data_IF_153216727724
#
_entry.id   IF_153216727724
#
_cell.length_a   1.000
_cell.length_b   1.000
_cell.length_c   1.000
_cell.angle_alpha   90.00
_cell.angle_beta   90.00
_cell.angle_gamma   90.00
#
_symmetry.space_group_name_H-M   'P 1'
#
loop_
_entity.id
_entity.type
_entity.pdbx_description
1 polymer ?
#
# COMPACT_ATOMS: atom_id res chain seq x y z
N UNK A 1 -1.80 15.56 -3.88
CA UNK A 1 -0.65 15.56 -4.15
C UNK A 1 -1.33 17.29 -4.70
N UNK A 2 -1.01 18.37 -4.18
CA UNK A 2 -1.33 19.33 -4.48
C UNK A 2 -0.06 20.30 -4.75
N UNK A 3 0.25 20.57 -6.31
CA UNK A 3 1.11 21.14 -6.51
C UNK A 3 2.07 19.82 -7.52
N UNK A 4 3.61 19.77 -7.94
CA UNK A 4 4.41 18.89 -9.03
C UNK A 4 4.68 18.27 -8.22
N UNK A 5 4.67 17.04 -8.00
CA UNK A 5 5.25 15.84 -7.10
C UNK A 5 5.58 14.78 -8.39
N UNK A 6 5.85 15.22 -9.33
CA UNK A 6 6.93 14.31 -10.54
C UNK A 6 5.53 13.38 -10.95
N UNK A 7 5.84 13.19 -12.13
CA UNK A 7 5.23 12.15 -13.17
C UNK A 7 6.27 10.86 -13.61
N UNK A 8 5.10 10.56 -14.04
CA UNK A 8 5.79 8.90 -14.88
C UNK A 8 6.69 9.39 -15.91
N UNK A 9 7.07 10.33 -16.25
CA UNK A 9 8.10 10.50 -17.34
C UNK A 9 9.71 10.71 -17.29
N UNK A 10 9.72 10.57 -15.74
CA UNK A 10 11.35 10.54 -14.77
C UNK A 10 10.97 10.04 -13.50
N UNK A 11 9.42 9.03 -13.23
CA UNK A 11 9.53 8.22 -12.55
C UNK A 11 9.38 9.06 -10.56
N UNK A 12 9.08 10.31 -11.06
CA UNK A 12 8.64 10.96 -9.46
C UNK A 12 10.18 12.15 -9.63
N UNK A 13 11.31 11.82 -10.33
CA UNK A 13 12.45 12.61 -10.00
C UNK A 13 12.19 13.83 -10.36
N UNK A 14 11.39 14.78 -11.62
CA UNK A 14 10.93 15.88 -11.75
C UNK A 14 9.99 16.20 -10.63
N UNK A 15 9.77 16.05 -9.35
CA UNK A 15 8.95 17.21 -7.97
C UNK A 15 9.97 18.31 -8.29
N UNK A 16 9.22 19.12 -8.06
CA UNK A 16 9.29 20.27 -7.38
C UNK A 16 9.93 20.58 -5.86
N UNK A 17 10.75 21.89 -6.07
CA UNK A 17 11.44 21.58 -4.64
C UNK A 17 10.41 21.54 -3.63
N UNK A 18 10.44 20.58 -2.33
CA UNK A 18 9.64 20.63 -1.49
C UNK A 18 9.28 21.77 -1.18
N UNK A 19 9.50 23.07 -0.66
CA UNK A 19 9.00 24.32 -0.36
C UNK A 19 7.97 24.76 -1.11
N UNK A 20 8.30 24.96 -2.29
CA UNK A 20 6.43 24.89 -3.60
C UNK A 20 5.62 23.82 -3.49
N UNK A 21 5.75 22.83 -2.72
CA UNK A 21 4.15 21.44 -3.11
C UNK A 21 3.84 21.91 -1.56
N UNK A 22 2.45 20.99 -1.50
CA UNK A 22 1.56 20.68 -0.44
C UNK A 22 1.33 19.64 -0.35
N UNK A 23 1.09 19.33 0.85
CA UNK A 23 0.57 17.85 1.01
C UNK A 23 -1.05 18.12 1.54
N UNK A 24 -1.84 16.81 2.43
CA UNK A 24 -2.71 17.24 3.26
C UNK A 24 -3.45 15.71 3.01
N UNK A 25 -3.84 15.26 4.20
CA UNK A 25 -4.04 13.81 4.07
C UNK A 25 -5.80 13.58 3.23
N UNK A 26 -5.28 12.49 2.54
CA UNK A 26 -6.38 12.00 1.44
C UNK A 26 -7.80 11.56 2.19
N UNK A 27 -9.04 12.28 2.05
CA UNK A 27 -10.33 12.07 2.82
C UNK A 27 -10.53 11.07 2.69
N UNK A 28 -9.69 10.01 2.18
CA UNK A 28 -9.99 8.23 2.19
C UNK A 28 -8.84 7.64 2.98
N UNK A 29 -7.71 8.52 4.26
CA UNK A 29 -7.20 7.69 4.72
C UNK A 29 -7.79 7.87 5.96
N UNK A 30 -8.25 8.54 6.89
CA UNK A 30 -9.34 8.47 8.03
C UNK A 30 -10.62 7.01 7.48
N UNK A 31 -10.64 6.96 6.67
CA UNK A 31 -11.75 5.47 6.72
C UNK A 31 -11.14 4.81 6.62
N UNK A 32 -9.88 4.66 5.71
CA UNK A 32 -8.69 3.54 5.52
C UNK A 32 -8.21 2.61 7.13
N UNK A 33 -7.68 3.85 7.89
CA UNK A 33 -7.59 3.49 9.34
C UNK A 33 -8.20 4.35 10.28
N UNK A 34 -9.67 4.31 10.67
CA UNK A 34 -10.59 4.33 11.67
C UNK A 34 -10.07 5.61 12.86
N UNK A 35 -10.00 6.51 13.45
CA UNK A 35 -9.25 7.26 14.67
C UNK A 35 -9.72 6.27 15.50
N UNK A 36 -10.56 5.84 15.47
CA UNK A 36 -11.28 4.67 16.57
C UNK A 36 -10.94 3.45 17.12
N UNK A 37 -9.72 3.02 15.75
CA UNK A 37 -8.44 2.46 15.97
C UNK A 37 -7.45 2.48 16.76
N UNK A 38 -7.52 4.13 17.18
CA UNK A 38 -6.10 4.38 17.26
C UNK A 38 -5.60 4.40 19.04
N UNK A 39 -6.67 4.17 19.64
CA UNK A 39 -6.61 4.33 21.12
C UNK A 39 -6.13 2.48 21.25
N UNK A 40 -6.07 1.25 20.98
CA UNK A 40 -5.80 0.14 21.01
C UNK A 40 -4.55 -0.12 19.95
N UNK A 41 -4.01 0.45 19.45
CA UNK A 41 -2.53 0.14 19.26
C UNK A 41 -1.16 0.38 20.26
N UNK A 42 -0.65 -0.22 20.24
CA UNK A 42 0.97 -0.32 20.50
C UNK A 42 1.68 0.75 20.29
N UNK A 43 1.24 1.84 21.07
CA UNK A 43 2.47 3.01 20.67
C UNK A 43 4.03 3.28 21.47
N UNK A 44 4.89 3.25 20.55
CA UNK A 44 6.25 3.61 20.64
C UNK A 44 6.68 4.29 21.87
N UNK A 45 7.44 4.38 22.68
CA UNK A 45 8.15 5.37 23.60
C UNK A 45 9.43 5.94 23.03
N UNK A 46 9.66 7.04 23.15
CA UNK A 46 11.14 7.56 22.17
C UNK A 46 11.62 8.90 23.60
N UNK A 47 12.20 8.77 24.10
CA UNK A 47 13.03 9.50 25.34
C UNK A 47 12.07 10.10 26.19
N UNK A 48 10.97 9.35 26.62
CA UNK A 48 9.69 9.47 27.87
C UNK A 48 8.70 10.22 26.65
N UNK A 49 8.71 10.52 25.28
CA UNK A 49 7.39 10.80 24.67
C UNK A 49 7.12 10.12 23.26
N UNK A 50 5.69 9.89 23.97
CA UNK A 50 4.64 8.65 22.80
C UNK A 50 5.14 9.32 21.12
N UNK A 51 5.88 8.37 20.25
CA UNK A 51 5.77 8.27 18.70
C UNK A 51 4.62 7.86 18.04
N UNK A 52 5.15 7.01 17.16
CA UNK A 52 3.84 6.80 16.19
C UNK A 52 3.68 4.82 16.95
N UNK A 53 2.52 4.42 16.48
CA UNK A 53 2.38 2.62 17.00
C UNK A 53 3.55 1.98 16.03
N UNK A 54 3.48 1.02 16.33
CA UNK A 54 4.94 -0.27 15.81
C UNK A 54 3.65 -0.64 14.12
N UNK A 55 2.67 -0.33 14.14
CA UNK A 55 2.18 -0.69 12.92
C UNK A 55 0.55 0.33 13.26
N UNK A 56 -0.27 0.61 12.25
CA UNK A 56 -1.87 0.78 11.87
C UNK A 56 -2.57 -0.82 11.56
N UNK A 57 -3.91 -0.62 11.57
CA UNK A 57 -4.59 -1.97 11.11
C UNK A 57 -5.45 -1.31 10.42
N UNK A 58 -5.08 -1.17 9.00
CA UNK A 58 -5.91 -0.80 8.12
C UNK A 58 -6.89 -1.25 7.66
N UNK A 59 -8.33 -1.06 7.53
CA UNK A 59 -9.38 -1.84 7.21
C UNK A 59 -9.41 -2.82 5.87
N UNK A 60 -8.33 -2.76 4.91
CA UNK A 60 -7.70 -3.34 3.87
C UNK A 60 -6.25 -3.38 3.89
N UNK A 61 -5.49 -4.58 3.35
CA UNK A 61 -4.41 -4.77 3.63
C UNK A 61 -3.56 -3.51 2.49
N UNK A 62 -2.64 -2.77 3.50
CA UNK A 62 -2.40 -1.96 1.60
C UNK A 62 -1.07 -1.98 1.77
N UNK A 63 -0.09 -2.65 1.93
CA UNK A 63 1.14 -3.42 1.33
C UNK A 63 0.70 -3.99 0.02
N UNK A 64 -0.55 -4.77 0.30
CA UNK A 64 -1.17 -5.28 -1.41
C UNK A 64 -1.57 -4.19 -2.13
N UNK A 65 -2.34 -3.44 -1.98
CA UNK A 65 -2.81 -1.95 -2.27
C UNK A 65 -1.26 -0.85 -3.02
N UNK A 66 -0.87 -0.81 -2.78
CA UNK A 66 0.12 0.04 -2.94
C UNK A 66 1.56 -0.78 -3.56
N UNK A 67 1.47 -2.04 -2.95
CA UNK A 67 2.87 -2.72 -3.01
C UNK A 67 3.94 -2.81 -1.86
N UNK A 68 5.13 -3.63 -1.93
CA UNK A 68 6.23 -2.83 -1.34
C UNK A 68 7.35 -3.33 -2.18
N UNK A 69 8.43 -2.65 -1.93
CA UNK A 69 9.65 -2.48 -2.37
C UNK A 69 11.06 -2.27 -1.15
N UNK A 70 11.63 -3.19 -1.25
CA UNK A 70 13.17 -2.75 0.29
C UNK A 70 14.15 -3.82 -0.16
N UNK A 71 15.18 -3.03 0.18
CA UNK A 71 16.39 -3.81 0.16
C UNK A 71 17.12 -4.25 1.53
N UNK A 72 17.38 -5.04 2.12
CA UNK A 72 18.07 -5.04 3.55
C UNK A 72 19.37 -5.98 3.33
N UNK A 73 20.14 -5.55 4.58
CA UNK A 73 21.13 -6.49 4.37
C UNK A 73 20.74 -8.13 4.61
N UNK A 74 21.04 -8.96 3.59
CA UNK A 74 20.47 -10.65 3.58
C UNK A 74 19.30 -10.63 3.05
N UNK A 75 18.19 -9.67 2.82
CA UNK A 75 16.68 -10.22 2.49
C UNK A 75 16.30 -8.93 1.47
N UNK A 76 15.49 -9.55 0.97
CA UNK A 76 14.83 -7.78 -0.68
C UNK A 76 13.46 -8.42 0.02
N UNK A 77 12.57 -7.51 -0.42
CA UNK A 77 11.04 -7.51 -0.35
C UNK A 77 10.65 -7.31 -1.92
N UNK A 78 9.58 -7.73 -2.53
CA UNK A 78 8.79 -7.21 -3.73
C UNK A 78 7.57 -7.40 -3.81
N UNK A 79 6.69 -6.81 -3.27
CA UNK A 79 5.29 -7.16 -3.43
C UNK A 79 4.54 -6.34 -4.44
N UNK A 80 3.71 -6.29 -5.27
CA UNK A 80 3.32 -5.70 -6.68
C UNK A 80 1.72 -5.40 -6.31
N UNK A 81 1.41 -4.49 -7.20
CA UNK A 81 0.30 -3.71 -6.70
C UNK A 81 -0.88 -4.28 -6.87
N UNK A 82 -2.14 -4.74 -6.59
CA UNK A 82 -3.01 -5.15 -6.55
C UNK A 82 -4.21 -4.09 -6.51
N UNK A 83 -5.69 -4.89 -7.05
CA UNK A 83 -6.55 -3.57 -6.88
C UNK A 83 -7.62 -4.25 -5.91
N UNK A 84 -8.06 -2.93 -5.28
CA UNK A 84 -8.67 -2.79 -3.64
C UNK A 84 -9.87 -3.60 -4.56
N UNK A 85 -10.79 -3.08 -5.52
CA UNK A 85 -12.16 -3.58 -5.01
C UNK A 85 -11.78 -5.46 -4.93
N UNK A 86 -11.13 -6.18 -6.02
CA UNK A 86 -10.69 -7.55 -5.62
C UNK A 86 -10.35 -7.87 -4.12
N UNK A 87 -9.41 -7.10 -3.67
CA UNK A 87 -8.76 -7.36 -2.11
C UNK A 87 -10.08 -7.12 -1.14
N UNK A 88 -11.40 -6.22 -1.61
CA UNK A 88 -12.33 -6.15 -0.73
C UNK A 88 -13.21 -7.08 -1.11
N UNK A 89 -13.12 -7.75 -1.77
CA UNK A 89 -14.59 -9.68 -2.29
C UNK A 89 -13.57 -10.08 -1.69
N UNK A 90 -12.16 -10.45 -1.81
CA UNK A 90 -11.76 -11.43 -0.82
C UNK A 90 -11.84 -11.37 0.62
N UNK A 91 -11.79 -10.24 1.30
CA UNK A 91 -11.96 -9.83 2.32
C UNK A 91 -13.08 -10.17 2.44
N UNK A 92 -14.07 -9.66 2.05
CA UNK A 92 -15.85 -10.26 2.18
C UNK A 92 -16.34 -11.78 2.25
N UNK A 93 -15.42 -12.58 1.28
CA UNK A 93 -15.21 -14.06 1.04
C UNK A 93 -14.75 -14.44 2.53
N UNK A 94 -13.74 -14.34 2.51
CA UNK A 94 -12.98 -14.49 3.92
C UNK A 94 -13.65 -14.51 5.15
N UNK A 95 -14.55 -13.48 5.45
CA UNK A 95 -15.38 -13.09 6.81
C UNK A 95 -17.38 -13.91 6.26
N UNK A 96 -16.93 -14.25 5.34
CA UNK A 96 -18.11 -15.31 5.16
C UNK A 96 -17.86 -17.04 5.10
N UNK A 97 -16.97 -17.01 5.52
CA UNK A 97 -16.37 -18.30 5.34
C UNK A 97 -16.01 -18.91 4.19
N UNK A 98 -16.30 -18.42 2.97
CA UNK A 98 -16.15 -18.90 1.66
C UNK A 98 -14.14 -18.92 0.90
N UNK A 99 -14.11 -19.68 -0.08
CA UNK A 99 -12.91 -19.50 -0.19
C UNK A 99 -12.66 -18.42 -1.24
N UNK A 100 -11.24 -17.32 -0.71
CA UNK A 100 -10.67 -16.57 -1.54
C UNK A 100 -10.50 -16.82 -2.98
N UNK A 101 -10.34 -16.14 -3.71
CA UNK A 101 -10.15 -16.25 -5.22
C UNK A 101 -8.34 -15.33 -5.73
N UNK A 102 -7.93 -16.38 -6.40
CA UNK A 102 -6.57 -15.55 -6.90
C UNK A 102 -6.45 -14.15 -7.41
N UNK A 103 -5.89 -13.79 -6.98
CA UNK A 103 -5.30 -11.85 -7.54
C UNK A 103 -4.44 -12.11 -8.18
N UNK A 104 -4.72 -10.83 -9.84
CA UNK A 104 -3.80 -10.88 -10.41
C UNK A 104 -3.04 -9.65 -9.78
N UNK A 105 -1.78 -9.11 -10.27
CA UNK A 105 -1.81 -7.86 -10.27
C UNK A 105 -2.07 -6.87 -10.80
N UNK A 106 -2.45 -5.87 -10.48
CA UNK A 106 -2.80 -4.64 -11.00
C UNK A 106 -2.18 -3.17 -10.70
N UNK A 107 -2.27 -2.09 -11.96
CA UNK A 107 -1.83 -1.27 -11.57
C UNK A 107 -3.01 -0.41 -12.47
N UNK A 108 -2.94 0.63 -10.93
CA UNK A 108 -4.03 2.23 -11.83
C UNK A 108 -4.01 2.94 -13.04
N UNK A 109 -4.23 3.30 -13.67
CA UNK A 109 -4.16 3.90 -15.31
C UNK A 109 -3.36 3.24 -15.95
N UNK A 110 -2.49 1.60 -15.93
CA UNK A 110 -1.82 0.85 -16.95
C UNK A 110 -3.07 0.40 -17.68
N UNK A 111 -3.10 0.44 -19.08
CA UNK A 111 -4.08 0.32 -20.02
C UNK A 111 -2.78 -0.76 -20.81
N UNK A 112 -2.33 -1.56 -20.60
CA UNK A 112 -1.90 -3.18 -21.32
C UNK A 112 -2.64 -3.99 -20.30
N UNK A 113 -2.00 -5.08 -20.37
CA UNK A 113 -2.42 -6.54 -19.55
C UNK A 113 -1.54 -7.48 -19.00
N UNK A 114 -1.76 -7.56 -17.81
CA UNK A 114 -0.60 -8.16 -16.81
C UNK A 114 -1.36 -10.14 -17.60
N UNK A 115 -0.15 -10.76 -17.05
CA UNK A 115 -0.89 -12.19 -17.45
C UNK A 115 0.04 -13.08 -16.90
N UNK A 116 -0.30 -13.94 -16.07
CA UNK A 116 0.25 -15.31 -15.20
C UNK A 116 1.21 -16.12 -16.59
N UNK A 117 2.82 -15.81 -16.45
CA UNK A 117 3.63 -16.69 -17.27
C UNK A 117 3.72 -17.86 -16.26
N UNK A 118 3.60 -19.03 -16.96
CA UNK A 118 3.97 -20.08 -16.16
C UNK A 118 5.61 -19.88 -15.91
N UNK A 119 5.64 -20.79 -14.85
CA UNK A 119 7.62 -20.81 -14.69
C UNK A 119 7.95 -21.94 -15.70
N UNK A 120 8.73 -21.51 -16.50
CA UNK A 120 9.14 -22.51 -17.41
C UNK A 120 10.89 -22.82 -17.11
N UNK A 121 11.30 -22.48 -16.06
CA UNK A 121 12.98 -22.66 -15.34
C UNK A 121 12.00 -23.69 -14.21
N UNK A 122 12.54 -24.79 -14.57
CA UNK A 122 12.85 -26.13 -13.92
C UNK A 122 13.86 -25.91 -13.10
N UNK A 123 14.42 -25.13 -11.91
CA UNK A 123 15.17 -25.42 -10.71
C UNK A 123 14.43 -26.00 -9.25
#
# INVERSE_FOLDING_TARGET
>A
PSGHFGTRLLGGKDHAAARYIFTRLSRTARRLMPEEDDPVLEYLNEEGMSIEPKWYCPVIPLVLVNGADGIGTGWSTSVPNYNPRDLIANIRRYLRKEPMEPMMPWYRGFKGTVQAVPNTTGR
#
